data_IF_918403548540
#
_entry.id   IF_918403548540
#
_cell.length_a   1.000
_cell.length_b   1.000
_cell.length_c   1.000
_cell.angle_alpha   90.00
_cell.angle_beta   90.00
_cell.angle_gamma   90.00
#
_symmetry.space_group_name_H-M   'P 1'
#
loop_
_entity.id
_entity.type
_entity.pdbx_description
1 polymer ?
#
# COMPACT_ATOMS: atom_id res chain seq x y z
N UNK A 1 -33.96 -11.12 42.78
CA UNK A 1 -32.52 -10.49 42.19
C UNK A 1 -32.65 -9.20 42.31
N UNK A 2 -32.38 -8.13 42.69
CA UNK A 2 -32.66 -6.57 41.97
C UNK A 2 -31.82 -6.07 41.09
N UNK A 3 -32.13 -5.96 39.84
CA UNK A 3 -30.79 -5.68 38.83
C UNK A 3 -30.73 -4.22 39.41
N UNK A 4 -29.02 -4.07 39.66
CA UNK A 4 -28.74 -2.32 40.05
C UNK A 4 -28.83 -1.63 39.02
N UNK A 5 -29.14 -0.27 38.91
CA UNK A 5 -29.25 1.00 37.74
C UNK A 5 -28.13 1.19 37.68
N UNK A 6 -28.02 1.12 36.49
CA UNK A 6 -26.11 1.74 35.94
C UNK A 6 -25.77 3.12 36.41
N UNK A 7 -24.89 3.88 36.88
CA UNK A 7 -24.18 4.71 37.42
C UNK A 7 -24.36 5.92 36.65
N UNK A 8 -24.53 6.95 36.89
CA UNK A 8 -24.23 8.22 36.17
C UNK A 8 -23.21 8.70 35.39
N UNK A 9 -22.18 7.80 35.64
CA UNK A 9 -20.51 7.77 35.46
C UNK A 9 -20.17 6.81 33.99
N UNK A 10 -21.75 6.05 33.52
CA UNK A 10 -21.06 5.63 32.28
C UNK A 10 -21.98 5.70 30.79
N UNK A 11 -22.15 7.34 31.04
CA UNK A 11 -22.64 8.28 29.86
C UNK A 11 -21.31 8.72 29.28
N UNK A 12 -21.17 8.52 27.73
CA UNK A 12 -20.00 9.28 26.89
C UNK A 12 -20.43 10.85 27.12
N UNK A 13 -18.87 11.37 26.69
CA UNK A 13 -19.22 13.11 27.33
C UNK A 13 -19.90 13.70 26.38
N UNK A 14 -21.62 14.59 26.43
CA UNK A 14 -22.32 14.82 25.34
C UNK A 14 -21.64 15.75 24.54
N UNK A 15 -20.93 15.53 22.93
CA UNK A 15 -21.07 16.29 21.94
C UNK A 15 -21.02 18.01 22.17
N UNK A 16 -20.18 18.90 22.58
CA UNK A 16 -20.64 19.91 22.20
C UNK A 16 -21.55 20.45 21.22
N UNK A 17 -22.06 21.16 21.18
CA UNK A 17 -23.13 21.47 20.00
C UNK A 17 -22.94 23.08 19.93
N UNK A 18 -23.60 23.57 18.45
CA UNK A 18 -23.46 24.71 17.55
C UNK A 18 -24.37 25.48 18.84
N UNK A 19 -25.17 25.28 18.94
CA UNK A 19 -26.10 26.22 20.10
C UNK A 19 -25.10 26.56 21.62
N UNK A 20 -24.45 25.95 21.75
CA UNK A 20 -23.66 26.14 22.76
C UNK A 20 -22.29 26.83 22.79
N UNK A 21 -22.14 26.63 21.50
CA UNK A 21 -21.10 27.56 21.33
C UNK A 21 -21.37 29.07 20.85
N UNK A 22 -22.63 29.12 20.15
CA UNK A 22 -23.59 30.44 19.96
C UNK A 22 -23.94 31.17 21.13
N UNK A 23 -24.32 30.32 22.41
CA UNK A 23 -24.81 31.06 23.67
C UNK A 23 -23.45 31.54 24.85
N UNK A 24 -22.43 30.26 24.31
CA UNK A 24 -21.05 30.98 24.91
C UNK A 24 -20.14 32.57 24.43
N UNK A 25 -20.13 32.24 23.21
CA UNK A 25 -19.78 33.72 22.29
C UNK A 25 -21.43 35.04 22.66
N UNK A 26 -22.21 34.41 22.85
CA UNK A 26 -23.32 35.81 23.11
C UNK A 26 -23.70 36.16 20.85
N UNK A 27 -24.07 34.90 20.43
CA UNK A 27 -24.76 35.84 18.93
C UNK A 27 -25.33 34.13 18.38
N UNK A 28 -26.04 34.68 17.48
CA UNK A 28 -26.89 33.59 16.81
C UNK A 28 -25.93 32.44 16.44
N UNK A 29 -26.14 31.48 16.00
CA UNK A 29 -25.71 30.19 15.58
C UNK A 29 -25.57 30.39 14.35
N UNK A 30 -26.01 30.96 13.34
CA UNK A 30 -25.73 31.86 12.03
C UNK A 30 -24.23 32.18 11.86
N UNK A 31 -24.25 33.24 12.82
CA UNK A 31 -23.27 34.05 12.87
C UNK A 31 -21.99 33.40 13.86
N UNK A 32 -21.95 32.23 14.22
CA UNK A 32 -21.05 31.32 14.60
C UNK A 32 -20.64 30.16 13.30
N UNK A 33 -21.37 29.67 12.61
CA UNK A 33 -21.40 29.16 11.22
C UNK A 33 -20.84 29.64 10.42
N UNK A 34 -20.99 31.15 10.33
CA UNK A 34 -20.30 31.92 8.92
C UNK A 34 -18.69 32.45 9.72
N UNK A 35 -18.56 32.83 10.82
CA UNK A 35 -17.37 32.43 11.60
C UNK A 35 -16.24 31.15 11.34
N UNK A 36 -17.08 30.19 11.88
CA UNK A 36 -16.03 29.01 11.61
C UNK A 36 -15.88 28.31 10.37
N UNK A 37 -16.67 29.21 9.51
CA UNK A 37 -16.72 28.76 8.06
C UNK A 37 -15.94 29.41 7.11
N UNK A 38 -15.28 30.61 7.90
CA UNK A 38 -14.65 31.71 6.94
C UNK A 38 -15.44 32.55 6.36
N UNK A 39 -16.75 32.59 6.14
CA UNK A 39 -17.65 33.57 5.62
C UNK A 39 -17.02 35.12 6.36
N UNK A 40 -17.25 35.74 4.92
CA UNK A 40 -17.12 37.75 5.73
C UNK A 40 -18.62 37.87 5.98
N UNK A 41 -18.59 38.72 6.58
CA UNK A 41 -19.68 39.51 7.81
C UNK A 41 -19.91 39.23 8.97
N UNK A 42 -18.73 39.01 9.59
CA UNK A 42 -18.77 39.02 11.20
C UNK A 42 -17.44 40.09 11.42
N UNK A 43 -17.69 40.70 12.59
CA UNK A 43 -16.45 41.87 12.61
C UNK A 43 -15.25 40.73 13.16
N UNK A 44 -14.21 41.46 13.30
CA UNK A 44 -12.77 41.00 13.86
C UNK A 44 -13.23 40.79 15.20
N UNK A 45 -14.05 41.15 16.40
CA UNK A 45 -14.24 41.11 17.72
C UNK A 45 -15.26 40.52 18.11
N UNK A 46 -16.25 39.79 16.81
CA UNK A 46 -17.45 38.86 16.82
C UNK A 46 -16.53 37.71 16.35
N UNK A 47 -15.37 37.62 15.94
CA UNK A 47 -14.78 36.66 15.36
C UNK A 47 -14.02 35.79 16.24
N UNK A 48 -13.46 37.15 17.12
CA UNK A 48 -12.28 36.72 17.87
C UNK A 48 -13.18 35.85 19.42
N UNK A 49 -14.30 36.37 19.63
CA UNK A 49 -15.23 35.75 20.85
C UNK A 49 -15.55 34.64 20.10
N UNK A 50 -16.08 34.14 19.15
CA UNK A 50 -16.66 32.50 18.25
C UNK A 50 -15.53 31.63 18.80
N UNK A 51 -13.97 31.63 18.39
CA UNK A 51 -13.44 31.04 18.37
C UNK A 51 -12.62 30.78 19.39
N UNK A 52 -12.74 32.17 20.60
CA UNK A 52 -12.36 31.57 21.73
C UNK A 52 -13.49 30.95 22.69
N UNK A 53 -14.64 31.01 22.23
CA UNK A 53 -15.58 30.03 22.80
C UNK A 53 -15.65 29.04 22.37
N UNK A 54 -15.22 28.97 20.78
CA UNK A 54 -15.29 27.16 20.47
C UNK A 54 -14.43 26.69 21.17
N UNK A 55 -12.63 27.33 20.88
CA UNK A 55 -11.78 26.63 21.98
C UNK A 55 -12.01 26.14 23.38
N UNK A 56 -12.92 26.89 24.06
CA UNK A 56 -13.01 26.60 25.53
C UNK A 56 -14.22 25.89 25.76
N UNK A 57 -14.70 25.30 24.58
CA UNK A 57 -15.99 23.98 24.80
C UNK A 57 -15.14 22.89 24.09
N UNK A 58 -14.29 22.98 23.95
CA UNK A 58 -13.18 22.20 22.70
C UNK A 58 -14.45 21.54 21.72
N UNK A 59 -15.34 22.91 21.29
CA UNK A 59 -16.26 22.47 19.92
C UNK A 59 -15.53 22.17 18.94
N UNK A 60 -15.70 20.92 18.46
CA UNK A 60 -15.22 20.50 16.80
C UNK A 60 -16.35 20.46 15.83
N UNK A 61 -16.03 21.44 14.96
CA UNK A 61 -17.12 21.59 13.49
C UNK A 61 -17.68 20.04 13.15
N UNK A 62 -18.87 19.58 13.14
CA UNK A 62 -19.20 18.10 12.78
C UNK A 62 -19.35 18.58 11.07
N UNK A 63 -17.62 17.75 10.58
CA UNK A 63 -17.69 18.20 9.36
C UNK A 63 -18.53 17.53 8.17
N UNK A 64 -19.43 16.23 9.09
CA UNK A 64 -20.64 15.66 8.34
C UNK A 64 -21.32 16.88 7.95
N UNK A 65 -21.92 17.39 9.32
CA UNK A 65 -23.31 17.85 9.26
C UNK A 65 -22.98 19.34 8.35
N UNK A 66 -21.62 19.65 8.22
CA UNK A 66 -21.42 20.72 7.57
C UNK A 66 -21.45 20.63 6.03
N UNK A 67 -21.34 19.48 5.90
CA UNK A 67 -21.20 18.70 4.02
C UNK A 67 -22.56 18.54 4.08
N UNK A 68 -23.42 18.62 4.82
CA UNK A 68 -25.07 18.69 4.48
C UNK A 68 -25.82 19.58 4.34
N UNK A 69 -25.13 20.97 4.92
CA UNK A 69 -25.85 22.13 4.85
C UNK A 69 -25.15 22.93 4.12
N UNK A 70 -24.26 22.85 3.22
CA UNK A 70 -23.46 23.46 2.44
C UNK A 70 -23.42 22.54 0.60
N UNK A 71 -24.28 21.67 0.97
CA UNK A 71 -24.58 21.06 -0.20
C UNK A 71 -22.92 20.41 -0.92
N UNK A 72 -22.38 20.71 -0.14
CA UNK A 72 -20.53 19.88 -0.83
C UNK A 72 -20.06 18.85 0.00
N UNK A 73 -20.10 17.56 -0.18
CA UNK A 73 -19.77 16.65 0.04
C UNK A 73 -17.78 16.43 -0.24
N UNK A 74 -17.27 16.55 1.02
CA UNK A 74 -15.40 17.06 0.46
C UNK A 74 -15.17 15.48 1.26
N UNK A 75 -15.22 14.05 0.83
CA UNK A 75 -15.12 13.23 1.60
C UNK A 75 -14.82 12.29 -0.05
N UNK A 76 -13.97 11.65 -0.13
CA UNK A 76 -13.83 10.63 -1.40
C UNK A 76 -13.25 9.43 -0.62
N UNK A 77 -14.35 8.28 -0.93
CA UNK A 77 -13.92 6.73 -0.64
C UNK A 77 -12.63 5.83 -1.60
N UNK A 78 -11.98 5.41 -0.63
CA UNK A 78 -10.88 5.01 -1.28
C UNK A 78 -11.26 2.94 -1.14
N UNK A 79 -11.91 1.85 -2.01
CA UNK A 79 -11.73 0.85 -1.37
C UNK A 79 -10.37 0.30 -2.47
N UNK A 80 -9.74 -0.87 -1.32
CA UNK A 80 -8.51 -1.62 -1.24
C UNK A 80 -9.20 -2.40 -1.16
N UNK A 81 -8.24 -3.82 -2.15
CA UNK A 81 -8.29 -5.56 -1.98
C UNK A 81 -7.07 -5.92 -0.39
N UNK A 82 -6.11 -5.35 0.02
CA UNK A 82 -5.40 -5.83 0.87
C UNK A 82 -4.62 -4.72 1.05
N UNK A 83 -4.96 -4.31 2.36
CA UNK A 83 -3.77 -3.16 3.12
C UNK A 83 -2.52 -3.73 3.35
N UNK A 84 -2.41 -5.23 3.31
CA UNK A 84 -0.86 -5.84 4.04
C UNK A 84 -0.16 -5.15 2.22
N UNK A 85 -0.49 -5.36 1.27
CA UNK A 85 0.16 -4.77 0.05
C UNK A 85 0.58 -3.52 0.55
N UNK A 86 1.81 -3.42 0.35
CA UNK A 86 2.35 -1.98 0.34
C UNK A 86 2.08 -1.40 -1.26
N UNK A 87 1.64 -1.77 -2.51
CA UNK A 87 1.60 -1.67 -3.31
C UNK A 87 0.36 -0.86 -3.51
N UNK A 88 -0.83 -1.06 -2.62
CA UNK A 88 -2.11 -0.38 -2.66
C UNK A 88 -2.05 0.46 -1.66
N UNK A 89 -1.54 0.26 -0.98
CA UNK A 89 -1.51 1.79 0.59
C UNK A 89 -0.73 2.43 -0.54
N UNK A 90 0.42 2.45 -1.03
CA UNK A 90 1.38 3.74 -2.05
C UNK A 90 0.08 4.00 -2.75
N UNK A 91 -0.90 3.39 -3.59
CA UNK A 91 -1.38 4.52 -4.22
C UNK A 91 -2.98 4.74 -3.66
N UNK A 92 -3.08 4.82 -2.15
CA UNK A 92 -4.04 4.98 -1.27
C UNK A 92 -3.22 6.23 -1.20
N UNK A 93 -1.77 6.66 -0.55
CA UNK A 93 -1.26 7.80 -0.51
C UNK A 93 -1.08 8.59 -1.19
N UNK A 94 -0.77 8.41 -2.74
CA UNK A 94 -0.78 9.04 -3.98
C UNK A 94 -2.55 9.45 -3.67
N UNK A 95 -3.12 8.81 -4.02
CA UNK A 95 -4.79 9.51 -3.52
C UNK A 95 -4.71 10.40 -2.65
N UNK A 96 -4.48 10.29 -1.55
CA UNK A 96 -4.80 11.07 0.00
C UNK A 96 -4.31 12.19 -0.47
N UNK A 97 -2.83 12.41 -0.71
CA UNK A 97 -2.10 13.46 -1.25
C UNK A 97 -2.51 14.37 -2.19
N UNK A 98 -2.85 14.02 -2.99
CA UNK A 98 -3.04 15.12 -4.00
C UNK A 98 -5.18 15.28 -3.69
N UNK A 99 -5.84 14.60 -2.86
CA UNK A 99 -6.90 15.15 -2.22
C UNK A 99 -6.95 15.68 -1.33
N UNK A 100 -6.17 15.90 -0.37
CA UNK A 100 -5.81 17.18 0.87
C UNK A 100 -5.55 18.21 0.37
N UNK A 101 -4.96 18.31 -1.07
CA UNK A 101 -4.28 19.56 -1.70
C UNK A 101 -5.80 20.28 -1.92
N UNK A 102 -6.66 19.18 -2.65
CA UNK A 102 -7.95 19.99 -3.15
C UNK A 102 -8.78 19.92 -2.12
N UNK A 103 -8.76 20.05 -0.43
CA UNK A 103 -9.81 20.13 0.69
C UNK A 103 -10.55 18.94 0.58
N UNK A 104 -9.97 17.54 0.43
CA UNK A 104 -10.96 16.51 0.16
C UNK A 104 -10.30 15.77 1.46
N UNK A 105 -11.09 14.65 2.15
CA UNK A 105 -10.77 13.70 3.01
C UNK A 105 -11.10 12.66 2.53
N UNK A 106 -9.83 11.60 2.94
CA UNK A 106 -10.30 10.61 2.26
C UNK A 106 -10.77 9.50 3.38
N UNK A 107 -11.83 8.94 2.90
CA UNK A 107 -11.70 6.94 3.99
C UNK A 107 -11.83 6.25 3.02
N UNK A 108 -11.27 5.67 4.03
CA UNK A 108 -10.36 4.49 3.60
C UNK A 108 -10.98 2.71 4.05
N UNK A 109 -11.54 2.16 2.76
CA UNK A 109 -12.15 1.06 2.89
C UNK A 109 -11.12 -0.35 2.45
N UNK A 110 -11.60 -1.09 3.03
CA UNK A 110 -11.09 -2.68 2.89
C UNK A 110 -11.22 -4.22 2.60
N UNK A 111 -11.01 -4.60 1.97
CA UNK A 111 -12.13 -5.92 1.10
C UNK A 111 -11.60 -7.09 1.66
N UNK A 112 -9.98 -7.33 1.91
CA UNK A 112 -9.10 -8.62 1.84
C UNK A 112 -9.53 -9.27 0.36
N UNK A 113 -9.97 -8.96 -0.49
CA UNK A 113 -10.10 -9.55 -1.81
C UNK A 113 -11.21 -10.44 -1.56
N UNK A 114 -12.29 -9.98 -0.73
CA UNK A 114 -13.15 -10.59 -0.34
C UNK A 114 -15.04 -9.86 -1.29
N UNK A 115 -15.28 -10.66 -1.93
CA UNK A 115 -16.83 -9.50 -2.43
C UNK A 115 -17.96 -9.56 -1.78
N UNK A 116 -17.89 -9.92 -0.35
CA UNK A 116 -18.90 -9.29 0.97
C UNK A 116 -18.43 -8.25 1.35
N UNK A 117 -17.20 -8.13 1.72
CA UNK A 117 -16.73 -7.20 2.70
C UNK A 117 -16.48 -6.14 1.76
N UNK A 118 -16.29 -6.16 0.59
CA UNK A 118 -16.30 -5.60 -0.49
C UNK A 118 -17.41 -4.48 -0.65
N UNK A 119 -18.71 -5.77 -0.81
CA UNK A 119 -20.30 -4.85 -0.71
C UNK A 119 -20.48 -4.23 0.39
N UNK A 120 -19.93 -4.42 1.93
CA UNK A 120 -20.22 -4.09 3.02
C UNK A 120 -19.35 -2.75 3.42
N UNK A 121 -17.94 -2.58 2.76
CA UNK A 121 -16.86 -1.21 3.04
C UNK A 121 -18.14 -0.13 1.83
N UNK A 122 -18.34 -1.02 0.19
CA UNK A 122 -19.49 0.00 -0.46
C UNK A 122 -20.19 0.63 0.41
N UNK A 123 -21.03 0.07 1.35
CA UNK A 123 -21.98 0.08 1.77
C UNK A 123 -22.22 1.50 2.71
N UNK A 124 -20.86 1.49 3.35
CA UNK A 124 -20.33 2.42 4.47
C UNK A 124 -20.18 3.79 3.72
N UNK A 125 -19.50 3.41 2.96
CA UNK A 125 -19.00 4.84 2.24
C UNK A 125 -20.34 5.21 1.18
N UNK A 126 -21.22 4.46 1.41
CA UNK A 126 -22.80 5.39 0.57
C UNK A 126 -23.17 5.84 1.74
N UNK A 127 -23.08 5.01 2.55
CA UNK A 127 -24.03 5.64 4.03
C UNK A 127 -23.45 7.22 4.73
N UNK A 128 -22.22 7.16 4.51
CA UNK A 128 -21.38 8.41 4.82
C UNK A 128 -21.51 9.58 3.79
N UNK A 129 -22.09 9.49 2.64
CA UNK A 129 -22.24 10.15 1.66
C UNK A 129 -21.00 10.88 1.00
N UNK A 130 -19.97 9.59 0.47
CA UNK A 130 -18.70 9.93 -0.24
C UNK A 130 -19.51 10.91 -1.69
N UNK A 131 -18.21 11.89 -1.93
CA UNK A 131 -18.63 12.99 -3.11
C UNK A 131 -18.41 11.68 -4.32
N UNK A 132 -17.14 11.06 -4.12
CA UNK A 132 -16.47 10.27 -5.21
C UNK A 132 -16.09 8.82 -4.92
N UNK A 133 -15.57 7.65 -5.60
CA UNK A 133 -14.85 6.82 -5.57
C UNK A 133 -13.90 6.86 -5.93
N UNK A 134 -12.81 5.88 -5.25
CA UNK A 134 -11.88 5.55 -6.11
C UNK A 134 -11.84 4.03 -5.43
N UNK A 135 -11.99 2.89 -6.78
CA UNK A 135 -11.79 1.91 -6.50
C UNK A 135 -10.78 0.68 -6.69
N UNK A 136 -10.47 -0.09 -6.39
CA UNK A 136 -9.12 -1.37 -6.45
C UNK A 136 -10.19 -2.50 -6.37
N UNK A 137 -10.76 -3.28 -7.28
CA UNK A 137 -11.64 -3.89 -7.27
C UNK A 137 -11.00 -5.51 -7.02
N UNK A 138 -11.66 -5.84 -5.90
CA UNK A 138 -11.80 -7.40 -5.44
C UNK A 138 -11.61 -8.95 -6.76
N UNK A 139 -11.69 -10.07 -6.36
CA UNK A 139 -11.79 -11.18 -7.00
C UNK A 139 -13.15 -11.45 -6.45
N UNK A 140 -13.99 -12.23 -7.32
CA UNK A 140 -14.06 -12.19 -8.89
C UNK A 140 -14.13 -10.84 -9.16
N UNK A 141 -13.54 -9.99 -10.72
CA UNK A 141 -14.01 -9.09 -10.95
C UNK A 141 -15.39 -8.95 -11.48
N UNK A 142 -15.78 -7.64 -11.17
CA UNK A 142 -17.55 -7.54 -10.99
C UNK A 142 -18.01 -8.20 -10.46
N UNK A 143 -17.83 -8.61 -9.06
CA UNK A 143 -19.02 -8.94 -8.26
C UNK A 143 -19.92 -8.13 -7.45
N UNK A 144 -19.87 -6.80 -7.45
CA UNK A 144 -20.39 -5.81 -6.81
C UNK A 144 -20.57 -5.03 -7.99
N UNK A 145 -20.51 -5.15 -8.81
CA UNK A 145 -20.52 -3.84 -10.49
C UNK A 145 -22.11 -3.10 -9.86
N UNK A 146 -22.62 -4.04 -9.83
CA UNK A 146 -24.44 -4.00 -10.42
C UNK A 146 -24.87 -3.00 -8.93
N UNK A 147 -23.97 -2.94 -7.65
CA UNK A 147 -24.34 -2.14 -6.57
C UNK A 147 -23.31 -0.78 -6.61
N UNK A 148 -22.55 -0.78 -7.27
CA UNK A 148 -21.69 0.17 -7.88
C UNK A 148 -22.30 1.47 -9.08
N UNK A 149 -23.02 0.71 -9.98
CA UNK A 149 -23.75 1.21 -10.77
C UNK A 149 -25.04 1.80 -10.30
N UNK A 150 -25.70 0.94 -9.49
CA UNK A 150 -27.30 1.66 -8.62
C UNK A 150 -26.83 2.73 -7.58
N UNK A 151 -25.66 3.05 -7.16
CA UNK A 151 -25.37 3.76 -6.57
C UNK A 151 -24.94 5.40 -7.28
N UNK A 152 -24.57 5.16 -8.71
CA UNK A 152 -24.19 6.36 -9.82
C UNK A 152 -22.72 7.02 -9.35
N UNK A 153 -21.88 6.61 -8.52
CA UNK A 153 -21.33 7.74 -7.35
C UNK A 153 -20.56 8.11 -8.76
N UNK A 154 -19.50 9.18 -8.65
CA UNK A 154 -18.17 9.54 -9.41
C UNK A 154 -17.36 8.35 -9.27
N UNK A 155 -16.86 7.36 -10.12
CA UNK A 155 -15.61 6.44 -10.09
C UNK A 155 -14.76 6.58 -10.51
N UNK A 156 -13.62 6.24 -10.40
CA UNK A 156 -12.32 6.33 -11.03
C UNK A 156 -11.68 4.57 -10.68
N UNK A 157 -11.53 3.61 -11.32
CA UNK A 157 -11.04 2.15 -11.14
C UNK A 157 -9.27 2.60 -11.14
N UNK A 158 -8.72 1.90 -10.30
CA UNK A 158 -7.31 1.72 -10.12
C UNK A 158 -6.62 0.14 -10.19
N UNK A 159 -5.66 -0.19 -10.74
CA UNK A 159 -5.03 -1.45 -11.32
C UNK A 159 -6.26 -1.96 -12.28
N UNK A 160 -7.31 -2.18 -12.06
CA UNK A 160 -8.59 -3.21 -12.67
C UNK A 160 -9.28 -2.27 -12.82
N UNK A 161 -9.79 -2.93 -13.93
CA UNK A 161 -11.37 -1.99 -14.35
C UNK A 161 -12.50 -3.16 -14.45
N UNK A 162 -13.68 -2.69 -13.49
CA UNK A 162 -14.87 -3.77 -13.32
C UNK A 162 -15.24 -4.28 -14.26
N UNK A 163 -15.28 -5.50 -14.31
CA UNK A 163 -16.13 -6.72 -15.47
C UNK A 163 -17.41 -5.25 -15.46
N UNK A 164 -17.76 -5.00 -16.90
CA UNK A 164 -19.23 -4.25 -16.97
C UNK A 164 -19.19 -2.53 -16.25
N UNK A 165 -18.43 -2.42 -16.18
CA UNK A 165 -18.27 -0.63 -15.79
C UNK A 165 -17.17 0.07 -17.12
N UNK A 166 -18.10 0.97 -17.46
CA UNK A 166 -17.92 2.18 -18.41
C UNK A 166 -17.09 3.03 -17.47
N UNK A 167 -15.48 3.32 -16.47
CA UNK A 167 -15.29 4.13 -16.09
C UNK A 167 -14.14 4.62 -16.35
N UNK A 168 -13.51 5.71 -15.42
CA UNK A 168 -11.69 5.99 -15.97
C UNK A 168 -11.17 5.07 -15.05
N UNK A 169 -10.01 4.17 -15.60
CA UNK A 169 -8.96 3.62 -15.14
C UNK A 169 -7.65 4.37 -15.53
N UNK A 170 -6.86 4.30 -13.92
CA UNK A 170 -5.65 3.85 -14.20
C UNK A 170 -4.90 2.80 -14.21
N UNK A 171 -3.51 2.56 -14.75
CA UNK A 171 -3.28 1.19 -14.24
C UNK A 171 -1.70 1.39 -14.86
N UNK A 172 -0.87 0.37 -14.49
CA UNK A 172 0.73 -0.04 -14.99
C UNK A 172 0.53 -0.74 -15.93
N UNK A 173 1.68 -0.28 -17.11
CA UNK A 173 1.83 -1.39 -18.08
C UNK A 173 2.52 -2.72 -17.53
N UNK A 174 1.55 -3.47 -17.05
CA UNK A 174 1.46 -4.64 -16.35
C UNK A 174 2.37 -5.72 -17.28
N UNK A 175 2.13 -5.74 -19.10
CA UNK A 175 2.21 -6.50 -19.76
C UNK A 175 4.13 -6.17 -20.22
N UNK A 176 4.06 -5.10 -20.52
CA UNK A 176 5.54 -4.34 -20.69
C UNK A 176 6.26 -4.95 -19.69
N UNK A 177 6.06 -4.44 -18.49
CA UNK A 177 6.56 -4.72 -17.10
C UNK A 177 7.29 -6.14 -16.97
N UNK A 178 6.54 -6.73 -17.19
CA UNK A 178 6.58 -8.60 -17.43
C UNK A 178 7.47 -9.07 -18.69
N UNK A 179 7.17 -8.13 -19.87
CA UNK A 179 8.17 -8.73 -20.80
C UNK A 179 9.44 -8.43 -20.67
N UNK A 180 10.05 -7.27 -19.70
CA UNK A 180 11.02 -6.57 -19.57
C UNK A 180 11.82 -7.24 -18.86
N UNK A 181 11.10 -8.09 -17.44
CA UNK A 181 11.79 -8.91 -16.59
C UNK A 181 12.68 -9.93 -17.63
N UNK A 182 11.57 -10.57 -17.91
CA UNK A 182 12.23 -11.75 -18.81
C UNK A 182 13.02 -11.78 -19.82
N UNK A 183 12.84 -10.71 -20.91
CA UNK A 183 13.97 -10.07 -21.68
C UNK A 183 15.36 -9.92 -21.19
N UNK A 184 15.26 -9.26 -19.88
CA UNK A 184 16.35 -9.15 -19.00
C UNK A 184 17.19 -10.56 -18.82
N UNK A 185 16.37 -11.39 -18.34
CA UNK A 185 16.89 -12.81 -17.41
C UNK A 185 17.43 -13.62 -18.68
N UNK A 186 16.58 -13.26 -20.03
CA UNK A 186 16.93 -13.95 -21.23
C UNK A 186 18.15 -13.40 -22.05
N UNK A 187 18.87 -11.91 -21.49
CA UNK A 187 19.51 -11.51 -22.62
C UNK A 187 20.70 -11.56 -21.82
N UNK A 188 20.71 -12.23 -19.93
CA UNK A 188 22.11 -12.43 -19.47
C UNK A 188 21.83 -13.91 -19.05
N UNK A 189 21.36 -14.08 -20.31
CA UNK A 189 21.86 -15.63 -20.87
C UNK A 189 20.83 -17.31 -20.00
N UNK A 190 19.68 -16.97 -19.45
CA UNK A 190 18.27 -17.79 -18.80
C UNK A 190 17.99 -18.23 -20.12
N UNK A 191 17.97 -19.75 -20.26
CA UNK A 191 17.02 -20.27 -21.22
C UNK A 191 15.73 -20.67 -20.66
N UNK A 192 15.75 -20.98 -19.33
CA UNK A 192 14.93 -21.79 -18.43
C UNK A 192 14.16 -20.46 -17.95
N UNK A 193 13.07 -20.35 -18.29
CA UNK A 193 12.39 -19.09 -16.85
C UNK A 193 11.60 -19.64 -16.79
N UNK A 194 10.91 -19.52 -15.44
CA UNK A 194 9.00 -19.64 -15.17
C UNK A 194 8.49 -18.19 -14.19
N UNK A 195 7.74 -18.69 -14.15
CA UNK A 195 6.60 -17.55 -14.17
C UNK A 195 5.64 -17.84 -12.62
N UNK A 196 5.88 -17.70 -11.71
CA UNK A 196 4.70 -17.11 -10.52
C UNK A 196 3.96 -16.38 -11.05
N UNK A 197 2.57 -16.68 -11.26
CA UNK A 197 1.55 -15.48 -11.88
C UNK A 197 0.36 -15.29 -10.54
N UNK A 198 -0.23 -14.63 -10.82
CA UNK A 198 -1.27 -14.93 -9.85
C UNK A 198 -2.73 -15.32 -10.54
N UNK A 199 -3.91 -15.18 -9.59
CA UNK A 199 -5.37 -16.38 -10.27
C UNK A 199 -5.57 -15.63 -11.50
N UNK A 200 -6.22 -16.97 -11.95
CA UNK A 200 -6.48 -16.59 -13.22
C UNK A 200 -7.71 -16.17 -13.27
N UNK A 201 -8.17 -15.68 -14.69
CA UNK A 201 -9.20 -14.85 -14.79
C UNK A 201 -9.43 -13.52 -13.88
N UNK A 202 -8.01 -12.77 -13.68
CA UNK A 202 -7.59 -11.47 -13.25
C UNK A 202 -6.95 -10.49 -14.46
N UNK A 203 -7.33 -9.67 -14.64
CA UNK A 203 -7.37 -8.85 -15.92
C UNK A 203 -5.61 -8.50 -15.58
N UNK A 204 -5.39 -7.96 -14.34
CA UNK A 204 -3.35 -8.11 -14.29
C UNK A 204 -2.45 -9.15 -14.29
N UNK A 205 -3.31 -10.26 -14.05
CA UNK A 205 -2.18 -11.78 -14.48
C UNK A 205 -2.34 -12.01 -15.23
N UNK A 206 -3.67 -11.51 -16.29
CA UNK A 206 -3.47 -12.60 -17.61
C UNK A 206 -3.02 -11.16 -18.52
N UNK A 207 -2.54 -9.91 -18.63
CA UNK A 207 -1.69 -8.90 -18.56
C UNK A 207 -0.45 -9.43 -18.50
N UNK A 208 0.17 -9.53 -17.36
CA UNK A 208 1.39 -10.17 -16.54
C UNK A 208 1.57 -11.73 -17.82
N UNK A 209 1.09 -12.42 -17.88
CA UNK A 209 1.27 -13.62 -18.49
C UNK A 209 1.19 -13.38 -19.62
N UNK A 210 0.51 -12.47 -20.57
CA UNK A 210 0.69 -11.75 -21.84
C UNK A 210 2.31 -11.69 -22.10
N UNK A 211 2.68 -10.57 -21.22
CA UNK A 211 4.27 -10.21 -21.40
C UNK A 211 5.73 -11.34 -21.46
N UNK A 212 4.95 -12.37 -20.02
CA UNK A 212 6.03 -13.41 -20.26
C UNK A 212 5.76 -14.33 -21.42
N UNK A 213 4.57 -14.66 -22.11
CA UNK A 213 4.58 -15.76 -23.40
C UNK A 213 5.47 -15.00 -24.85
N UNK A 214 4.78 -12.92 -24.35
CA UNK A 214 5.58 -12.17 -25.70
C UNK A 214 7.09 -12.55 -26.09
N UNK A 215 7.55 -12.10 -24.24
CA UNK A 215 9.39 -12.58 -24.44
C UNK A 215 10.20 -13.51 -24.60
N UNK A 216 9.58 -14.54 -24.15
CA UNK A 216 9.85 -15.97 -24.70
C UNK A 216 9.39 -16.24 -26.18
N UNK A 217 8.56 -16.04 -26.82
CA UNK A 217 7.89 -16.30 -28.20
C UNK A 217 8.87 -15.28 -28.74
N UNK A 218 9.08 -14.10 -28.72
CA UNK A 218 10.07 -12.60 -29.27
C UNK A 218 11.87 -13.51 -29.39
N UNK A 219 12.28 -14.17 -28.46
CA UNK A 219 13.64 -14.95 -28.30
C UNK A 219 13.31 -16.49 -28.69
N UNK A 220 12.60 -16.94 -29.75
CA UNK A 220 12.05 -18.16 -30.23
C UNK A 220 12.34 -19.36 -29.07
N UNK A 221 11.80 -19.08 -28.16
CA UNK A 221 11.83 -20.10 -26.83
C UNK A 221 10.48 -20.27 -26.65
N UNK A 222 10.39 -21.74 -25.99
CA UNK A 222 9.54 -21.99 -25.82
C UNK A 222 8.73 -21.97 -24.73
N UNK A 223 7.60 -21.65 -24.98
CA UNK A 223 6.42 -21.73 -23.46
C UNK A 223 6.39 -23.33 -22.86
N UNK A 224 6.71 -23.21 -21.52
CA UNK A 224 6.74 -24.20 -21.03
C UNK A 224 5.50 -24.41 -20.18
N UNK A 225 4.72 -24.91 -20.05
CA UNK A 225 3.07 -24.83 -18.83
C UNK A 225 3.70 -25.16 -17.60
N UNK A 226 4.75 -26.22 -17.76
CA UNK A 226 4.94 -26.41 -16.50
C UNK A 226 6.02 -25.39 -15.57
N UNK A 227 6.38 -24.47 -16.55
CA UNK A 227 6.84 -23.43 -15.43
C UNK A 227 6.22 -22.55 -15.37
N UNK A 228 4.76 -22.26 -15.69
CA UNK A 228 3.74 -21.05 -15.22
C UNK A 228 2.87 -21.59 -14.03
N UNK A 229 3.36 -21.31 -12.86
CA UNK A 229 2.81 -21.22 -11.72
C UNK A 229 1.84 -20.13 -11.66
N UNK A 230 0.38 -20.93 -11.46
CA UNK A 230 -0.83 -19.99 -11.10
C UNK A 230 -0.36 -19.92 -9.55
N UNK A 231 -1.04 -19.17 -8.86
CA UNK A 231 -1.23 -18.44 -7.84
C UNK A 231 -2.72 -17.49 -7.20
N UNK A 232 -2.25 -16.95 -5.80
CA UNK A 232 -3.37 -15.96 -5.66
C UNK A 232 -3.05 -14.72 -4.72
N UNK A 233 -1.91 -14.09 -5.23
CA UNK A 233 -1.32 -12.94 -5.16
C UNK A 233 -0.90 -12.83 -3.41
N UNK A 234 -0.53 -14.04 -2.82
CA UNK A 234 -0.45 -14.28 -1.33
C UNK A 234 0.90 -14.45 -1.07
N UNK A 235 0.69 -14.55 0.22
CA UNK A 235 2.36 -15.15 0.59
C UNK A 235 2.46 -16.71 0.59
N UNK A 236 1.48 -17.15 0.82
CA UNK A 236 1.38 -18.62 0.88
C UNK A 236 1.51 -19.65 -0.37
N UNK A 237 0.27 -18.55 -1.00
CA UNK A 237 0.73 -19.46 -2.94
C UNK A 237 1.64 -19.38 -3.56
N UNK A 238 2.40 -17.83 -3.12
CA UNK A 238 3.90 -17.64 -3.62
C UNK A 238 4.85 -18.73 -3.42
N UNK A 239 4.75 -18.87 -1.78
CA UNK A 239 5.51 -20.40 -1.20
C UNK A 239 5.00 -21.64 -1.58
N UNK A 240 4.17 -21.78 -1.55
CA UNK A 240 3.45 -23.33 -2.32
C UNK A 240 4.05 -23.30 -4.16
N UNK A 241 3.78 -22.52 -4.97
CA UNK A 241 3.81 -22.02 -6.38
C UNK A 241 5.64 -22.17 -6.32
N UNK A 242 6.58 -21.95 -5.59
CA UNK A 242 7.62 -21.31 -5.82
C UNK A 242 8.60 -23.26 -5.21
N UNK A 243 7.70 -23.67 -4.28
CA UNK A 243 8.12 -25.13 -3.86
C UNK A 243 7.66 -26.34 -4.91
N UNK A 244 6.27 -25.90 -5.54
CA UNK A 244 6.34 -27.13 -6.58
C UNK A 244 7.04 -26.95 -8.30
N UNK A 245 7.66 -25.26 -8.20
CA UNK A 245 9.05 -24.92 -9.67
C UNK A 245 10.26 -25.81 -8.90
N UNK A 246 10.33 -25.76 -7.35
CA UNK A 246 11.83 -26.25 -7.22
C UNK A 246 11.75 -28.21 -7.27
N UNK A 247 10.55 -28.52 -6.98
CA UNK A 247 10.19 -30.03 -6.80
C UNK A 247 10.63 -30.82 -8.39
N UNK A 248 9.95 -29.65 -9.55
CA UNK A 248 10.39 -30.19 -10.93
C UNK A 248 11.26 -31.09 -10.95
N UNK A 249 11.42 -32.45 -11.92
CA UNK A 249 11.82 -33.32 -12.85
C UNK A 249 13.17 -32.35 -13.42
N UNK A 250 13.17 -30.95 -13.61
CA UNK A 250 14.06 -29.90 -14.41
C UNK A 250 13.30 -28.59 -13.77
N UNK A 251 14.02 -28.40 -12.26
CA UNK A 251 14.04 -26.44 -12.45
C UNK A 251 14.24 -26.24 -13.10
N UNK A 252 13.99 -25.08 -12.80
CA UNK A 252 13.94 -24.13 -13.55
C UNK A 252 15.46 -23.21 -12.95
N UNK A 253 16.11 -22.30 -13.70
CA UNK A 253 17.21 -21.40 -13.64
C UNK A 253 16.60 -20.19 -13.65
N UNK A 254 15.62 -19.61 -13.77
CA UNK A 254 15.26 -18.14 -13.33
C UNK A 254 13.54 -18.31 -12.78
N UNK A 255 13.63 -17.36 -12.02
CA UNK A 255 12.13 -17.10 -11.77
C UNK A 255 11.93 -15.76 -11.86
N UNK A 256 10.58 -15.17 -12.53
CA UNK A 256 10.04 -14.01 -12.34
C UNK A 256 8.85 -13.96 -11.31
N UNK A 257 8.53 -13.97 -10.44
CA UNK A 257 7.41 -13.93 -9.34
C UNK A 257 6.78 -12.26 -9.77
N UNK A 258 5.25 -12.50 -9.96
CA UNK A 258 4.52 -11.50 -10.58
C UNK A 258 3.74 -10.66 -9.56
N UNK A 259 4.14 -10.55 -7.82
CA UNK A 259 4.11 -9.76 -7.41
C UNK A 259 4.94 -9.91 -6.02
N UNK A 260 4.63 -8.67 -5.05
CA UNK A 260 5.68 -8.35 -3.81
C UNK A 260 5.65 -9.47 -2.65
N UNK A 261 3.89 -10.09 -2.60
CA UNK A 261 3.68 -10.94 -1.68
C UNK A 261 4.28 -12.10 -1.82
N UNK A 262 3.73 -12.24 -2.88
CA UNK A 262 3.88 -14.02 -3.74
C UNK A 262 5.97 -13.82 -3.45
N UNK A 263 6.25 -12.48 -3.57
CA UNK A 263 7.76 -12.32 -3.95
C UNK A 263 8.30 -13.13 -2.30
N UNK A 264 7.92 -12.93 -1.02
CA UNK A 264 8.08 -13.29 -0.33
C UNK A 264 8.03 -14.47 0.35
N UNK A 265 6.89 -14.70 0.19
CA UNK A 265 6.61 -16.71 0.15
C UNK A 265 7.57 -17.49 -1.00
N UNK A 266 7.87 -16.71 -1.74
CA UNK A 266 9.21 -17.47 -2.96
C UNK A 266 10.36 -17.57 -2.15
N UNK A 267 10.84 -16.27 -1.54
CA UNK A 267 12.05 -16.28 -1.00
C UNK A 267 12.13 -17.20 0.37
N UNK A 268 10.85 -17.15 1.45
CA UNK A 268 10.84 -18.14 2.19
C UNK A 268 10.76 -20.17 1.62
N UNK A 269 10.35 -19.85 0.64
CA UNK A 269 10.58 -21.38 -0.18
C UNK A 269 11.96 -21.65 -0.32
N UNK A 270 12.74 -20.58 -0.96
CA UNK A 270 14.10 -20.66 -1.32
C UNK A 270 15.50 -21.13 -0.10
N UNK A 271 15.03 -20.21 0.74
CA UNK A 271 15.70 -20.00 1.88
C UNK A 271 15.98 -21.67 2.69
N UNK A 272 14.24 -22.27 2.84
CA UNK A 272 13.85 -23.24 3.53
C UNK A 272 14.53 -24.61 2.68
N UNK A 273 14.61 -24.64 1.42
CA UNK A 273 15.59 -25.59 0.77
C UNK A 273 16.97 -25.11 0.60
N UNK A 274 17.48 -24.40 1.31
CA UNK A 274 18.85 -24.04 1.04
C UNK A 274 19.40 -23.88 -0.48
N UNK A 275 18.31 -23.42 -1.59
CA UNK A 275 18.22 -23.12 -2.56
C UNK A 275 19.86 -21.58 -2.73
N UNK A 276 20.22 -21.47 -3.70
CA UNK A 276 21.25 -20.09 -3.42
C UNK A 276 20.85 -19.49 -4.55
N UNK A 277 20.85 -17.48 -4.36
CA UNK A 277 20.23 -16.71 -5.57
C UNK A 277 21.67 -15.95 -5.60
N UNK A 278 21.99 -15.54 -6.85
CA UNK A 278 21.22 -16.47 -8.07
C UNK A 278 22.24 -17.51 -8.61
N UNK A 279 23.40 -18.28 -7.33
CA UNK A 279 23.99 -19.15 -8.52
C UNK A 279 22.99 -20.35 -9.00
N UNK A 280 22.17 -20.66 -7.93
CA UNK A 280 21.37 -22.29 -8.12
C UNK A 280 19.86 -21.48 -9.40
N UNK A 281 19.53 -20.43 -8.86
CA UNK A 281 18.15 -19.64 -9.14
C UNK A 281 18.43 -18.53 -9.28
N UNK A 282 18.49 -17.96 -10.60
CA UNK A 282 17.98 -16.17 -10.53
C UNK A 282 16.44 -15.71 -10.23
N UNK A 283 16.48 -14.80 -9.53
CA UNK A 283 15.15 -14.28 -9.00
C UNK A 283 14.63 -13.21 -9.07
N UNK A 284 13.54 -12.39 -10.32
CA UNK A 284 13.03 -11.12 -10.44
C UNK A 284 11.72 -11.30 -9.53
N UNK A 285 11.86 -10.01 -9.09
CA UNK A 285 9.99 -9.84 -8.93
C UNK A 285 9.12 -9.01 -9.39
N UNK A 286 8.12 -8.65 -9.42
CA UNK A 286 7.38 -7.42 -9.45
C UNK A 286 6.93 -6.63 -8.35
N UNK A 287 6.89 -5.72 -8.34
CA UNK A 287 6.74 -4.57 -7.30
C UNK A 287 7.86 -4.31 -6.39
N UNK A 288 8.42 -3.29 -6.71
CA UNK A 288 9.82 -2.91 -5.93
C UNK A 288 9.77 -1.97 -4.60
N UNK A 289 9.94 -3.13 -3.58
CA UNK A 289 9.68 -2.74 -2.54
C UNK A 289 11.12 -1.99 -1.81
N UNK A 290 10.71 -1.00 -0.90
CA UNK A 290 12.19 -0.59 -0.25
C UNK A 290 12.92 -1.74 0.14
N UNK A 291 12.42 -2.82 1.04
CA UNK A 291 13.27 -3.94 1.68
C UNK A 291 13.88 -4.68 0.30
N UNK A 292 13.51 -4.51 -0.43
CA UNK A 292 14.31 -5.19 -1.96
C UNK A 292 15.77 -4.92 -1.90
N UNK A 293 16.33 -4.29 -1.47
CA UNK A 293 17.79 -3.70 -1.47
C UNK A 293 18.41 -4.11 -0.29
N UNK A 294 17.50 -4.68 0.54
CA UNK A 294 18.40 -4.85 1.96
C UNK A 294 18.81 -6.73 1.99
N UNK A 295 17.80 -6.95 0.77
CA UNK A 295 18.09 -8.73 1.03
C UNK A 295 19.09 -9.05 0.13
N UNK A 296 19.91 -10.29 0.48
CA UNK A 296 21.44 -10.41 -0.01
C UNK A 296 21.41 -11.97 -0.61
N UNK A 297 21.36 -11.62 -1.76
CA UNK A 297 21.66 -10.82 -2.90
C UNK A 297 20.11 -9.81 -2.58
N UNK A 298 20.79 -8.59 -3.12
CA UNK A 298 19.82 -7.22 -3.73
C UNK A 298 18.56 -7.93 -4.75
N UNK A 299 17.24 -7.88 -4.34
CA UNK A 299 16.41 -8.76 -5.34
C UNK A 299 16.37 -7.17 -6.65
N UNK A 300 16.17 -7.92 -7.51
CA UNK A 300 16.16 -7.72 -9.22
C UNK A 300 14.68 -7.55 -9.18
N UNK A 301 13.95 -6.02 -9.57
CA UNK A 301 12.21 -6.09 -9.57
C UNK A 301 12.20 -5.23 -10.70
N UNK A 302 10.71 -5.74 -10.93
CA UNK A 302 9.89 -4.31 -11.57
C UNK A 302 8.79 -3.53 -10.82
N UNK A 303 9.05 -1.93 -11.17
CA UNK A 303 8.70 -1.15 -10.38
C UNK A 303 7.67 -0.67 -10.80
N UNK A 304 6.49 -0.32 -9.83
CA UNK A 304 5.41 0.51 -10.36
C UNK A 304 5.27 1.18 -9.88
N UNK A 305 5.01 2.41 -10.35
CA UNK A 305 4.76 3.98 -10.10
C UNK A 305 3.50 3.83 -9.06
N UNK A 306 3.40 3.17 -8.10
CA UNK A 306 2.39 3.30 -7.30
C UNK A 306 1.27 4.91 -6.61
N UNK A 307 2.18 5.52 -6.28
CA UNK A 307 2.02 7.37 -5.70
C UNK A 307 1.76 7.71 -7.15
N UNK A 308 2.12 8.07 -8.42
CA UNK A 308 1.39 8.70 -9.56
C UNK A 308 0.35 7.79 -9.98
N UNK A 309 0.60 6.41 -10.08
CA UNK A 309 -1.09 6.13 -10.00
C UNK A 309 -2.04 6.64 -9.09
N UNK A 310 -2.04 6.57 -7.66
CA UNK A 310 -2.74 7.27 -6.99
C UNK A 310 -3.51 8.58 -7.40
N UNK A 311 -2.03 9.55 -7.63
CA UNK A 311 -2.08 10.51 -7.89
C UNK A 311 -2.67 11.16 -9.06
N UNK A 312 -2.81 10.41 -10.49
CA UNK A 312 -3.82 10.20 -11.66
C UNK A 312 -4.87 9.89 -11.56
N UNK A 313 -5.30 8.73 -10.55
CA UNK A 313 -6.63 8.16 -9.93
C UNK A 313 -7.67 9.65 -9.29
N UNK A 314 -6.81 10.36 -8.47
CA UNK A 314 -7.15 11.53 -8.13
C UNK A 314 -7.53 12.89 -8.61
N UNK A 315 -6.52 12.87 -9.57
CA UNK A 315 -6.79 14.06 -10.47
C UNK A 315 -8.62 13.77 -11.84
N UNK A 316 -7.92 12.88 -12.40
CA UNK A 316 -9.35 11.92 -13.10
C UNK A 316 -10.68 12.50 -12.11
N UNK A 317 -10.95 11.61 -10.72
CA UNK A 317 -11.82 11.85 -9.86
C UNK A 317 -12.24 13.42 -9.63
N UNK A 318 -11.75 13.93 -9.47
CA UNK A 318 -11.66 15.46 -9.38
C UNK A 318 -12.40 16.07 -10.96
N UNK A 319 -11.72 15.73 -11.96
CA UNK A 319 -12.39 16.27 -13.13
C UNK A 319 -13.43 15.90 -13.33
N UNK A 320 -13.98 14.33 -13.00
CA UNK A 320 -14.82 14.00 -12.89
C UNK A 320 -16.22 14.40 -11.97
N UNK A 321 -15.73 15.12 -11.25
CA UNK A 321 -16.83 16.04 -10.32
C UNK A 321 -17.04 16.79 -10.52
N UNK A 322 -16.34 17.65 -11.38
CA UNK A 322 -16.12 18.82 -12.19
C UNK A 322 -16.79 19.11 -13.18
N UNK A 323 -17.17 17.87 -13.73
CA UNK A 323 -17.59 17.44 -15.40
C UNK A 323 -18.48 15.78 -15.39
N UNK A 324 -18.99 15.72 -14.78
CA UNK A 324 -19.45 14.42 -14.53
C UNK A 324 -19.55 13.62 -16.13
N UNK A 325 -20.06 14.21 -16.87
CA UNK A 325 -20.64 14.04 -18.22
C UNK A 325 -19.42 13.01 -19.55
N UNK A 326 -18.11 13.99 -18.43
CA UNK A 326 -16.90 13.69 -19.78
C UNK A 326 -16.86 12.88 -20.19
N UNK A 327 -16.07 11.92 -21.48
CA UNK A 327 -15.82 10.76 -22.06
C UNK A 327 -14.94 10.43 -20.69
N UNK A 328 -15.22 8.95 -20.50
CA UNK A 328 -14.52 8.13 -19.93
C UNK A 328 -12.36 7.66 -20.62
N UNK A 329 -11.88 7.77 -19.59
CA UNK A 329 -10.07 7.72 -19.65
C UNK A 329 -9.45 6.84 -19.10
N UNK A 330 -8.80 6.27 -19.55
CA UNK A 330 -7.63 5.13 -19.79
C UNK A 330 -6.14 5.94 -19.60
N UNK A 331 -5.63 6.05 -18.32
CA UNK A 331 -4.29 5.94 -18.35
C UNK A 331 -3.28 4.95 -17.60
N UNK A 332 -2.63 5.08 -18.42
CA UNK A 332 -1.15 3.67 -18.55
C UNK A 332 0.06 3.97 -18.04
N UNK A 333 0.31 4.05 -17.06
CA UNK A 333 1.57 4.34 -16.25
C UNK A 333 2.79 3.25 -17.06
N UNK A 334 4.42 3.44 -17.31
CA UNK A 334 5.12 2.81 -17.63
C UNK A 334 5.50 2.45 -16.05
N UNK A 335 6.11 0.96 -16.62
CA UNK A 335 6.95 0.19 -15.17
C UNK A 335 8.72 0.56 -15.28
N UNK A 336 9.26 -0.08 -14.69
CA UNK A 336 10.46 -0.01 -14.75
C UNK A 336 11.23 -0.92 -14.06
N UNK A 337 12.05 -1.86 -14.97
CA UNK A 337 12.93 -2.74 -14.21
C UNK A 337 14.24 -2.32 -13.49
N UNK A 338 14.17 -2.30 -12.30
CA UNK A 338 15.68 -2.32 -11.34
C UNK A 338 16.42 -3.55 -11.27
N UNK A 339 17.39 -3.47 -12.17
CA UNK A 339 18.00 -4.60 -12.26
C UNK A 339 19.47 -4.29 -10.49
N UNK A 340 19.36 -5.59 -10.12
CA UNK A 340 20.14 -5.56 -8.67
C UNK A 340 20.79 -7.20 -9.04
N UNK A 341 21.34 -7.28 -7.83
CA UNK A 341 22.04 -9.13 -8.09
C UNK A 341 21.36 -10.10 -8.12
N UNK A 342 20.18 -10.22 -7.54
CA UNK A 342 19.53 -11.48 -7.69
C UNK A 342 19.29 -12.14 -8.80
N UNK A 343 18.81 -11.49 -10.04
CA UNK A 343 19.14 -12.01 -11.42
C UNK A 343 20.42 -12.76 -12.15
N UNK A 344 21.51 -12.46 -11.13
CA UNK A 344 23.21 -12.65 -11.90
C UNK A 344 23.86 -11.85 -12.35
N UNK A 345 22.85 -10.41 -12.71
CA UNK A 345 24.09 -9.68 -13.45
C UNK A 345 24.73 -8.91 -12.73
N UNK A 346 25.68 -8.97 -12.83
CA UNK A 346 27.06 -7.66 -12.56
C UNK A 346 26.62 -7.03 -12.71
N UNK A 347 26.66 -6.30 -11.46
CA UNK A 347 26.45 -4.76 -11.28
C UNK A 347 27.87 -3.99 -11.81
N UNK A 348 27.61 -3.02 -12.85
CA UNK A 348 28.67 -1.82 -13.43
C UNK A 348 29.23 -1.60 -12.46
N UNK A 349 28.81 -1.36 -11.18
CA UNK A 349 28.85 -0.87 -9.55
C UNK A 349 30.52 -1.78 -9.04
N UNK A 350 30.29 -2.71 -9.34
CA UNK A 350 31.61 -3.64 -8.66
C UNK A 350 32.78 -3.32 -9.93
N UNK A 351 33.13 -2.89 -10.52
CA UNK A 351 34.24 -2.53 -11.35
C UNK A 351 35.02 -1.81 -11.10
N UNK A 352 35.42 -0.81 -9.98
CA UNK A 352 35.91 0.28 -9.64
C UNK A 352 36.23 0.08 -8.55
N UNK A 353 36.47 -1.19 -8.08
CA UNK A 353 37.37 -0.78 -6.69
C UNK A 353 38.11 -2.09 -7.27
N UNK A 354 40.19 -2.04 -7.18
CA UNK A 354 40.59 -3.25 -7.17
C UNK A 354 40.70 -3.18 -5.48
N UNK A 355 40.86 -4.73 -5.59
CA UNK A 355 40.68 -5.56 -4.32
C UNK A 355 41.93 -5.53 -3.71
N UNK A 356 42.38 -4.47 -3.11
CA UNK A 356 43.23 -4.64 -2.67
C UNK A 356 43.91 -5.87 -1.76
N UNK A 357 44.94 -6.85 -1.88
CA UNK A 357 45.05 -7.78 -1.06
C UNK A 357 45.06 -7.69 0.21
N UNK A 358 44.90 -8.21 1.35
CA UNK A 358 45.31 -8.03 2.87
C UNK A 358 46.47 -8.05 2.87
N UNK A 359 46.93 -6.84 3.66
CA UNK A 359 48.36 -6.69 4.00
C UNK A 359 48.64 -7.48 4.96
N UNK A 360 49.82 -7.83 4.20
CA UNK A 360 50.65 -9.12 5.04
C UNK A 360 50.90 -8.31 6.71
N UNK A 361 50.65 -8.75 7.90
CA UNK A 361 50.88 -8.19 8.86
C UNK A 361 52.36 -8.54 9.52
N UNK A 362 53.20 -6.99 9.66
CA UNK A 362 54.27 -6.77 10.51
C UNK A 362 54.24 -7.13 11.90
N UNK A 363 54.77 -8.09 12.66
CA UNK A 363 54.87 -7.83 13.65
C UNK A 363 55.74 -6.84 13.97
N UNK A 364 54.73 -5.45 14.73
CA UNK A 364 55.37 -4.16 15.38
C UNK A 364 54.67 -4.22 17.16
N UNK A 365 55.65 -4.53 18.03
CA UNK A 365 56.20 -4.24 19.31
C UNK A 365 54.76 -3.17 19.84
N UNK A 366 54.05 -4.67 20.99
CA UNK A 366 52.73 -4.00 21.74
C UNK A 366 53.77 -2.78 22.96
N UNK A 367 53.39 -1.70 23.11
CA UNK A 367 53.94 -1.16 24.23
C UNK A 367 52.95 -1.83 26.01
N UNK A 368 53.67 -1.65 26.68
CA UNK A 368 52.94 -2.09 28.03
C UNK A 368 52.18 -0.83 28.33
N UNK A 369 51.61 -1.11 29.43
CA UNK A 369 50.65 0.32 30.01
C UNK A 369 51.05 0.32 31.30
N UNK A 370 51.70 1.79 31.54
CA UNK A 370 52.05 1.92 33.16
C UNK A 370 51.24 2.18 34.19
N UNK A 371 51.29 2.16 35.40
CA UNK A 371 50.19 1.72 36.54
C UNK A 371 49.86 3.63 37.16
N UNK A 372 48.85 3.79 37.41
CA UNK A 372 47.68 4.48 38.22
C UNK A 372 46.98 5.42 37.65
N UNK A 373 45.83 5.65 38.02
CA UNK A 373 45.62 5.97 39.29
C UNK A 373 43.71 5.72 39.47
N UNK A 374 43.77 5.40 40.95
CA UNK A 374 42.50 5.20 41.21
C UNK A 374 41.58 6.62 41.54
N UNK A 375 40.38 6.28 41.01
CA UNK A 375 39.27 6.94 41.32
C UNK A 375 37.83 7.00 41.57
N UNK A 376 37.38 6.38 42.88
CA UNK A 376 36.71 5.75 43.44
C UNK A 376 35.38 6.17 43.13
N UNK A 377 34.27 5.39 42.27
CA UNK A 377 32.91 5.76 42.61
C UNK A 377 32.46 4.64 43.17
N UNK A 378 31.33 4.73 44.42
CA UNK A 378 30.76 3.71 45.51
C UNK A 378 29.51 3.59 44.60
N UNK A 379 29.49 2.21 44.37
CA UNK A 379 28.02 1.62 43.65
C UNK A 379 27.16 1.48 44.83
N UNK A 380 25.58 2.20 44.86
CA UNK A 380 24.69 1.40 45.76
C UNK A 380 24.23 0.16 45.33
N UNK A 381 24.01 -0.79 45.95
CA UNK A 381 22.64 -1.80 45.33
C UNK A 381 21.51 -1.64 45.33
N UNK A 382 20.77 -1.75 44.53
CA UNK A 382 18.96 -1.73 43.97
C UNK A 382 18.66 -3.17 44.91
N UNK A 383 18.55 -3.12 45.85
CA UNK A 383 17.68 -4.57 46.29
C UNK A 383 16.26 -5.18 45.32
N UNK A 384 16.44 -6.58 44.94
CA UNK A 384 15.12 -6.90 44.37
C UNK A 384 14.08 -7.45 45.69
N UNK A 385 13.27 -6.98 45.45
CA UNK A 385 11.88 -8.01 46.12
C UNK A 385 11.05 -8.68 45.44
N UNK A 386 11.54 -9.93 45.68
CA UNK A 386 10.80 -11.31 45.41
C UNK A 386 9.17 -11.29 45.67
N UNK A 387 8.24 -11.29 45.53
CA UNK A 387 6.96 -11.75 45.76
C UNK A 387 6.67 -12.65 45.68
N UNK A 388 6.19 -13.57 46.71
CA UNK A 388 5.64 -14.91 46.36
C UNK A 388 4.33 -15.43 45.92
N UNK A 389 4.25 -16.30 45.26
CA UNK A 389 2.36 -16.40 44.79
C UNK A 389 1.53 -17.42 46.38
N UNK A 390 0.21 -16.78 46.09
CA UNK A 390 -0.56 -17.77 47.02
C UNK A 390 -1.49 -17.96 46.11
N UNK A 391 -2.07 -19.76 46.46
CA UNK A 391 -2.80 -20.28 45.38
C UNK A 391 -4.19 -20.01 46.19
N UNK A 392 -5.28 -19.47 46.11
CA UNK A 392 -6.36 -20.27 45.66
C UNK A 392 -7.64 -19.98 45.04
#
# INVERSE_FOLDING_TARGET
MKASRPSKADCPPRAITLKEVAAEAGVSTATVSRVLTGKTGATEKVRKRVLEAAARLDYHPNRLARGLSLGQRKVIGVVIPDLRNPFFTGVAYGVESALYSAGYTLLLGHSDGRPEREREQLGVLRGEGVAGLVFMGGNPPGANVDAIRAWGVPLVAVDRLPEGLAVDLVCSDNRGGLRQAVNHLLSIGYKDVALINGSQGIDVAEERLGGYRDALRSAGMPVREAYIAHSDFRQEGGYAAMARLLDLPRPPRAVVVANNLMTLGALQAIEERGVRIPEDLALVGFDDMPWATFLHPPLTAVAQPAEELGRAAAHLLLERLSDPNRMVRQVVLPTQLRVRASCGARSAVQTSQPRNPPAKGTEEDVPQPSPAEEVGLTATPISHQRSRAHKN
#
